data_IF_919056925454
#
_entry.id   IF_919056925454
#
_cell.length_a   1.000
_cell.length_b   1.000
_cell.length_c   1.000
_cell.angle_alpha   90.00
_cell.angle_beta   90.00
_cell.angle_gamma   90.00
#
_symmetry.space_group_name_H-M   'P 1'
#
loop_
_entity.id
_entity.type
_entity.pdbx_description
1 polymer ?
#
# COMPACT_ATOMS: atom_id res chain seq x y z
N UNK A 1 -3.82 1.33 29.52
CA UNK A 1 -4.23 -0.35 29.34
C UNK A 1 -3.63 0.22 27.96
N UNK A 2 -3.14 -1.54 27.04
CA UNK A 2 -2.85 -1.22 25.79
C UNK A 2 -4.13 -1.07 24.51
N UNK A 3 -3.43 -0.39 23.22
CA UNK A 3 -4.88 -0.31 22.61
C UNK A 3 -5.18 -2.13 22.04
N UNK A 4 -6.20 -2.27 21.64
CA UNK A 4 -7.08 -3.59 21.54
C UNK A 4 -7.61 -3.48 19.61
N UNK A 5 -6.68 -3.90 19.34
CA UNK A 5 -6.73 -4.26 17.56
C UNK A 5 -7.44 -5.31 17.09
N UNK A 6 -8.26 -5.05 16.59
CA UNK A 6 -8.64 -6.49 15.93
C UNK A 6 -8.38 -6.07 14.28
N UNK A 7 -8.20 -7.46 13.53
CA UNK A 7 -7.65 -7.87 11.73
C UNK A 7 -8.73 -8.29 11.38
N UNK A 8 -8.85 -7.56 10.28
CA UNK A 8 -10.35 -8.21 9.19
C UNK A 8 -9.66 -8.40 8.25
N UNK A 9 -9.40 -9.51 7.59
CA UNK A 9 -8.93 -9.92 6.55
C UNK A 9 -7.31 -11.05 7.06
N UNK A 10 -7.28 -12.51 6.50
CA UNK A 10 -6.32 -13.45 7.20
C UNK A 10 -5.45 -13.55 4.96
N UNK A 11 -5.52 -12.63 4.47
CA UNK A 11 -4.71 -12.98 2.84
C UNK A 11 -3.10 -12.50 3.11
N UNK A 12 -2.45 -12.78 1.67
CA UNK A 12 -1.24 -13.32 1.78
C UNK A 12 -0.06 -11.57 3.02
N UNK A 13 -1.41 -10.56 2.47
CA UNK A 13 -0.43 -9.39 3.29
C UNK A 13 -0.99 -8.98 4.45
N UNK A 14 -2.25 -9.19 4.85
CA UNK A 14 -2.63 -9.71 6.51
C UNK A 14 -1.72 -10.10 7.09
N UNK A 15 -0.97 -11.53 7.08
CA UNK A 15 0.21 -11.45 7.83
C UNK A 15 1.56 -10.86 8.41
N UNK A 16 1.58 -9.69 7.57
CA UNK A 16 2.46 -8.58 7.93
C UNK A 16 2.01 -7.38 9.23
N UNK A 17 0.74 -7.08 9.03
CA UNK A 17 -0.17 -6.63 9.99
C UNK A 17 0.03 -6.88 11.10
N UNK A 18 -0.77 -8.35 11.18
CA UNK A 18 -1.30 -9.42 12.49
C UNK A 18 0.28 -9.50 13.47
N UNK A 19 1.32 -9.80 12.77
CA UNK A 19 2.74 -9.98 13.08
C UNK A 19 3.50 -8.42 13.53
N UNK A 20 3.18 -7.45 13.24
CA UNK A 20 3.21 -6.03 13.81
C UNK A 20 2.45 -5.90 14.88
N UNK A 21 1.22 -6.26 14.87
CA UNK A 21 0.23 -5.28 15.56
C UNK A 21 0.84 -6.24 17.42
N UNK A 22 0.83 -7.48 16.94
CA UNK A 22 1.36 -8.68 18.20
C UNK A 22 2.72 -8.59 18.41
N UNK A 23 3.48 -8.14 17.77
CA UNK A 23 4.81 -7.52 18.06
C UNK A 23 4.79 -6.09 18.63
N UNK A 24 4.03 -4.90 18.12
CA UNK A 24 4.32 -3.44 18.71
C UNK A 24 3.92 -3.32 20.10
N UNK A 25 4.64 -2.20 20.95
CA UNK A 25 4.59 -2.43 22.22
C UNK A 25 3.58 -1.41 22.15
N UNK A 26 2.14 -1.69 23.61
CA UNK A 26 1.29 -0.62 24.20
C UNK A 26 0.23 -1.23 22.79
N UNK A 27 0.19 -2.22 21.70
CA UNK A 27 -0.69 -2.92 21.31
C UNK A 27 -1.15 -4.48 21.77
N UNK A 28 -2.50 -4.61 21.49
CA UNK A 28 -2.78 -6.29 21.74
C UNK A 28 -3.97 -6.78 20.60
N UNK A 29 -3.20 -7.53 19.74
CA UNK A 29 -4.10 -8.19 18.81
C UNK A 29 -5.47 -9.03 19.76
N UNK A 30 -6.90 -8.96 19.33
CA UNK A 30 -7.68 -9.25 20.50
C UNK A 30 -8.27 -10.33 19.62
N UNK A 31 -8.01 -10.59 18.48
CA UNK A 31 -9.03 -11.24 17.07
C UNK A 31 -8.71 -11.09 15.60
N UNK A 32 -9.04 -12.22 15.23
CA UNK A 32 -9.12 -12.17 12.99
C UNK A 32 -10.42 -12.83 12.90
N UNK A 33 -10.47 -11.96 11.68
CA UNK A 33 -11.99 -12.44 10.85
C UNK A 33 -11.76 -12.49 9.46
N UNK A 34 -11.80 -13.91 8.55
CA UNK A 34 -11.85 -13.07 7.50
C UNK A 34 -12.94 -14.84 7.06
N UNK A 35 -13.77 -13.93 5.43
CA UNK A 35 -15.40 -14.96 5.19
C UNK A 35 -14.64 -16.54 4.99
N UNK A 36 -13.43 -16.56 4.81
CA UNK A 36 -12.68 -18.14 4.56
C UNK A 36 -12.38 -18.15 6.19
N UNK A 37 -13.45 -19.49 6.97
CA UNK A 37 -13.17 -19.60 7.90
C UNK A 37 -11.78 -20.27 8.48
N UNK A 38 -10.88 -21.29 7.36
CA UNK A 38 -10.07 -21.75 7.63
C UNK A 38 -9.08 -20.80 7.57
N UNK A 39 -9.09 -19.99 6.74
CA UNK A 39 -7.65 -18.94 6.69
C UNK A 39 -7.62 -18.28 8.10
N UNK A 40 -9.32 -17.66 8.81
CA UNK A 40 -9.54 -16.74 9.79
C UNK A 40 -8.68 -17.85 11.00
N UNK A 41 -8.88 -19.17 11.34
CA UNK A 41 -8.38 -19.98 12.29
C UNK A 41 -7.17 -20.09 12.17
N UNK A 42 -6.34 -20.74 11.06
CA UNK A 42 -4.97 -20.60 10.97
C UNK A 42 -4.56 -19.63 11.35
N UNK A 43 -4.63 -18.78 10.71
CA UNK A 43 -4.19 -17.22 11.20
C UNK A 43 -4.40 -16.84 12.61
N UNK A 44 -5.31 -16.97 13.32
CA UNK A 44 -5.43 -16.72 14.69
C UNK A 44 -4.80 -17.76 15.34
N UNK A 45 -4.28 -18.83 15.09
CA UNK A 45 -3.59 -19.48 16.32
C UNK A 45 -2.07 -19.52 16.26
N UNK A 46 -1.87 -18.40 15.30
CA UNK A 46 -0.20 -18.11 15.17
C UNK A 46 -0.44 -17.60 16.36
N UNK A 47 -1.40 -16.67 17.08
CA UNK A 47 -1.25 -15.55 17.77
C UNK A 47 -1.93 -15.49 19.26
N UNK A 48 -2.47 -17.13 19.40
CA UNK A 48 -3.60 -17.30 20.37
C UNK A 48 -4.73 -16.30 20.63
N UNK A 49 -5.23 -15.85 19.36
CA UNK A 49 -6.54 -15.33 19.81
C UNK A 49 -7.52 -15.69 18.93
N UNK A 50 -8.42 -15.46 19.38
CA UNK A 50 -9.77 -15.72 18.80
C UNK A 50 -10.00 -15.80 17.31
N UNK A 51 -10.81 -16.73 16.33
CA UNK A 51 -10.81 -16.62 14.91
C UNK A 51 -12.49 -16.63 14.42
N UNK A 52 -12.85 -15.42 13.47
CA UNK A 52 -14.38 -15.23 13.24
C UNK A 52 -14.42 -15.19 11.97
N UNK A 53 -15.61 -15.84 11.06
CA UNK A 53 -15.94 -16.12 10.32
C UNK A 53 -16.81 -14.35 9.74
N UNK A 54 -17.07 -13.59 10.79
CA UNK A 54 -18.10 -12.28 10.13
C UNK A 54 -16.96 -11.20 11.44
N UNK A 55 -17.31 -10.32 10.61
CA UNK A 55 -16.43 -8.74 11.07
C UNK A 55 -17.28 -8.35 12.05
N UNK A 56 -18.52 -8.46 12.07
CA UNK A 56 -19.86 -7.59 13.50
C UNK A 56 -20.20 -8.92 14.35
N UNK A 57 -19.52 -10.00 14.28
CA UNK A 57 -19.20 -10.98 15.59
C UNK A 57 -17.91 -10.23 16.34
N UNK A 58 -16.97 -9.97 15.26
CA UNK A 58 -15.29 -9.96 15.90
C UNK A 58 -15.70 -8.89 16.99
N UNK A 59 -16.11 -7.61 16.16
CA UNK A 59 -16.14 -6.32 16.88
C UNK A 59 -17.55 -6.15 18.18
N UNK A 60 -18.38 -7.33 18.22
CA UNK A 60 -19.13 -7.42 19.14
C UNK A 60 -18.27 -8.07 20.51
N UNK A 61 -17.89 -9.08 20.17
CA UNK A 61 -16.95 -10.17 20.98
C UNK A 61 -15.92 -9.87 21.65
N UNK A 62 -14.84 -8.91 20.89
CA UNK A 62 -13.49 -8.61 20.90
C UNK A 62 -13.89 -6.90 21.44
N UNK A 63 -14.39 -6.08 21.47
CA UNK A 63 -14.70 -5.25 21.51
C UNK A 63 -13.48 -4.10 21.73
N UNK A 64 -12.64 -4.30 20.36
CA UNK A 64 -11.70 -3.61 19.76
C UNK A 64 -11.57 -1.85 20.16
N UNK A 65 -10.45 -1.23 20.33
CA UNK A 65 -10.27 0.28 20.29
C UNK A 65 -9.82 0.54 18.86
N UNK A 66 -9.50 -0.40 18.13
CA UNK A 66 -8.99 -0.02 16.71
C UNK A 66 -9.35 -1.34 15.61
N UNK A 67 -9.88 -0.82 14.38
CA UNK A 67 -9.90 -2.21 13.38
C UNK A 67 -8.78 -1.94 12.10
N UNK A 68 -8.30 -2.79 12.03
CA UNK A 68 -7.23 -2.82 10.98
C UNK A 68 -7.93 -3.81 9.71
N UNK A 69 -8.37 -3.22 8.76
CA UNK A 69 -9.08 -4.02 7.28
C UNK A 69 -7.97 -4.05 6.59
N UNK A 70 -7.66 -5.18 6.37
CA UNK A 70 -6.75 -5.59 5.34
C UNK A 70 -7.02 -6.85 4.14
N UNK A 71 -8.35 -6.45 3.79
CA UNK A 71 -9.24 -7.05 2.65
C UNK A 71 -8.74 -6.41 1.20
N UNK A 72 -9.21 -7.25 0.32
CA UNK A 72 -9.22 -6.91 -1.07
C UNK A 72 -10.06 -5.33 -0.99
N UNK A 73 -9.99 -4.52 -2.13
CA UNK A 73 -10.52 -3.29 -1.96
C UNK A 73 -11.80 -3.20 -1.63
N UNK A 74 -12.82 -4.43 -3.03
CA UNK A 74 -13.82 -4.64 -2.89
C UNK A 74 -14.63 -4.23 -2.19
N UNK A 75 -14.18 -4.79 -0.63
CA UNK A 75 -14.90 -5.33 0.63
C UNK A 75 -14.60 -3.62 1.42
N UNK A 76 -13.67 -2.72 1.09
CA UNK A 76 -13.46 -1.30 2.23
C UNK A 76 -14.41 -1.03 2.83
N UNK A 77 -15.43 -0.59 1.66
CA UNK A 77 -16.66 0.30 1.67
C UNK A 77 -17.38 -0.62 2.57
N UNK A 78 -17.97 -1.52 3.07
CA UNK A 78 -18.75 -1.93 3.40
C UNK A 78 -17.84 -2.21 4.72
N UNK A 79 -17.12 -2.63 5.31
CA UNK A 79 -16.27 -2.76 6.26
C UNK A 79 -15.81 -1.21 6.97
N UNK A 80 -15.82 -0.14 5.78
CA UNK A 80 -15.54 1.18 6.42
C UNK A 80 -17.19 1.69 7.10
N UNK A 81 -18.08 1.50 6.90
CA UNK A 81 -19.55 1.51 7.32
C UNK A 81 -19.77 0.79 8.58
N UNK A 82 -19.24 -0.08 8.51
CA UNK A 82 -19.11 -1.01 9.94
C UNK A 82 -18.53 -0.83 11.06
N UNK A 83 -17.37 -0.23 10.85
CA UNK A 83 -16.26 0.78 11.85
C UNK A 83 -17.21 2.02 12.63
N UNK A 84 -18.13 2.89 10.77
CA UNK A 84 -18.14 4.10 10.94
C UNK A 84 -19.45 4.22 12.35
N UNK A 85 -20.14 3.15 11.79
CA UNK A 85 -21.04 3.38 12.84
C UNK A 85 -21.11 2.48 14.15
N UNK A 86 -20.06 2.08 14.74
CA UNK A 86 -19.43 1.57 15.70
C UNK A 86 -18.40 2.57 16.79
N UNK A 87 -18.61 4.02 15.53
CA UNK A 87 -17.41 5.48 15.92
C UNK A 87 -15.84 4.40 16.24
N UNK A 88 -15.40 3.09 15.46
CA UNK A 88 -14.15 2.97 15.97
C UNK A 88 -13.26 3.14 14.68
N UNK A 89 -11.82 3.79 15.42
CA UNK A 89 -11.21 4.24 14.48
C UNK A 89 -10.50 2.75 12.91
N UNK A 90 -10.43 3.20 12.51
CA UNK A 90 -9.78 2.21 11.47
C UNK A 90 -8.57 2.76 10.35
N UNK A 91 -7.58 1.92 10.30
CA UNK A 91 -6.67 1.58 9.15
C UNK A 91 -7.45 0.76 8.44
N UNK A 92 -7.22 1.22 6.93
CA UNK A 92 -7.81 0.60 5.85
C UNK A 92 -6.75 0.34 4.62
N UNK A 93 -6.29 -0.89 4.58
CA UNK A 93 -5.26 -1.07 3.11
C UNK A 93 -5.30 -0.30 2.32
N UNK A 94 -4.28 -0.33 1.49
CA UNK A 94 -4.31 0.50 0.09
C UNK A 94 -4.71 -0.94 -1.37
N UNK A 95 -5.25 -0.66 -2.47
CA UNK A 95 -5.60 0.88 -2.94
C UNK A 95 -7.05 0.56 -1.77
N UNK A 96 -7.50 2.28 -1.58
CA UNK A 96 -8.54 2.39 -0.33
C UNK A 96 -9.92 1.86 -1.27
N UNK A 97 -10.15 2.02 -2.48
CA UNK A 97 -11.32 0.96 -3.23
C UNK A 97 -11.07 0.67 -4.66
N UNK A 98 -11.98 0.11 -5.11
CA UNK A 98 -11.58 0.02 -6.90
C UNK A 98 -11.82 0.81 -7.88
N UNK A 99 -12.72 2.02 -7.56
CA UNK A 99 -12.41 3.28 -8.33
C UNK A 99 -12.43 4.55 -7.34
N UNK A 100 -12.13 5.34 -7.89
CA UNK A 100 -12.40 6.80 -7.22
C UNK A 100 -13.77 6.99 -6.47
N UNK A 101 -14.85 6.77 -7.40
CA UNK A 101 -16.09 7.06 -7.10
C UNK A 101 -16.01 6.23 -5.34
N UNK A 102 -15.89 5.04 -5.61
CA UNK A 102 -16.01 4.17 -4.38
C UNK A 102 -15.12 4.76 -2.91
N UNK A 103 -14.10 5.14 -3.36
CA UNK A 103 -12.96 6.10 -2.54
C UNK A 103 -13.59 6.99 -1.88
N UNK A 104 -14.32 7.90 -2.96
CA UNK A 104 -14.79 8.99 -2.11
C UNK A 104 -15.99 8.45 -1.40
N UNK A 105 -16.75 7.62 -1.38
CA UNK A 105 -17.56 7.31 -0.73
C UNK A 105 -17.23 7.04 0.65
N UNK A 106 -16.12 5.92 0.45
CA UNK A 106 -15.30 5.09 1.89
C UNK A 106 -14.75 6.83 2.99
N UNK A 107 -14.44 7.61 2.04
CA UNK A 107 -14.08 8.67 2.82
C UNK A 107 -14.83 9.63 3.07
N UNK A 108 -16.25 9.88 2.33
CA UNK A 108 -17.24 10.67 3.28
C UNK A 108 -18.04 9.74 4.40
N UNK A 109 -18.04 8.75 4.12
CA UNK A 109 -18.54 8.14 4.91
C UNK A 109 -17.72 7.92 6.53
N UNK A 110 -16.15 7.95 6.29
CA UNK A 110 -15.75 8.40 7.51
C UNK A 110 -15.74 9.96 8.21
N UNK A 111 -15.75 10.87 7.13
CA UNK A 111 -16.18 12.15 7.73
C UNK A 111 -17.59 12.05 8.31
N UNK A 112 -18.54 12.04 7.56
CA UNK A 112 -19.86 11.94 7.97
C UNK A 112 -19.70 11.47 9.49
N UNK A 113 -19.13 10.40 9.83
CA UNK A 113 -19.00 9.77 11.29
C UNK A 113 -18.53 10.16 12.05
N UNK A 114 -17.07 10.95 11.62
CA UNK A 114 -16.15 11.55 12.22
C UNK A 114 -15.39 10.46 12.80
N UNK A 115 -15.51 9.17 12.23
CA UNK A 115 -14.21 8.10 12.52
C UNK A 115 -12.93 8.34 11.90
N UNK A 116 -12.39 7.97 12.81
CA UNK A 116 -10.52 8.26 12.14
C UNK A 116 -10.62 6.97 11.27
N UNK A 117 -10.34 7.40 9.98
CA UNK A 117 -9.76 6.63 8.89
C UNK A 117 -7.94 7.17 8.43
N UNK A 118 -7.40 5.77 8.58
CA UNK A 118 -6.26 5.86 7.89
C UNK A 118 -5.96 4.87 6.76
N UNK A 119 -5.84 5.74 5.56
CA UNK A 119 -5.20 4.48 4.09
C UNK A 119 -3.74 4.53 4.79
N UNK A 120 -3.85 2.79 5.00
CA UNK A 120 -2.32 2.09 5.15
C UNK A 120 -2.06 2.28 3.72
N UNK A 121 -0.70 2.92 3.51
CA UNK A 121 0.35 3.26 2.42
C UNK A 121 1.70 3.45 3.19
N UNK A 122 2.11 1.97 3.17
CA UNK A 122 3.75 1.85 3.96
C UNK A 122 5.18 2.14 3.38
N UNK A 123 4.79 2.32 1.79
CA UNK A 123 6.38 3.13 1.11
C UNK A 123 6.91 4.57 1.69
N UNK A 124 6.05 4.87 2.02
CA UNK A 124 6.92 6.42 2.56
C UNK A 124 7.09 6.14 3.95
N UNK A 125 7.18 5.28 4.52
CA UNK A 125 8.08 4.80 5.91
C UNK A 125 8.99 4.21 6.12
N UNK A 126 8.94 3.64 4.45
CA UNK A 126 10.84 2.71 4.03
C UNK A 126 11.59 3.78 5.02
N UNK A 127 12.58 2.99 5.56
CA UNK A 127 13.90 3.59 5.73
C UNK A 127 14.42 5.31 4.92
N UNK A 128 14.80 4.23 3.79
CA UNK A 128 15.46 4.99 2.17
C UNK A 128 14.61 6.20 2.39
N UNK A 129 12.61 6.30 2.08
CA UNK A 129 12.46 7.78 1.73
C UNK A 129 12.22 8.49 2.79
N UNK A 130 12.62 7.47 4.31
CA UNK A 130 12.34 8.90 5.01
C UNK A 130 13.63 9.73 5.03
N UNK A 131 14.69 8.88 5.32
CA UNK A 131 16.28 9.58 4.96
C UNK A 131 16.50 10.63 3.84
N UNK A 132 15.63 10.31 2.54
CA UNK A 132 15.33 11.11 1.74
C UNK A 132 14.82 12.49 2.21
N UNK A 133 13.55 12.53 2.64
CA UNK A 133 12.68 13.34 3.01
C UNK A 133 13.21 14.36 4.34
N UNK A 134 14.46 13.47 5.11
CA UNK A 134 15.36 14.57 6.06
C UNK A 134 16.52 15.22 5.17
N UNK A 135 17.16 14.85 4.00
CA UNK A 135 18.10 15.13 3.45
C UNK A 135 17.42 16.51 2.61
N UNK A 136 16.41 16.26 2.23
CA UNK A 136 15.69 17.58 1.03
C UNK A 136 15.51 17.99 2.69
N UNK A 137 14.83 18.74 3.62
CA UNK A 137 14.27 19.13 4.44
C UNK A 137 15.19 19.79 5.06
N UNK A 138 16.36 19.54 5.29
CA UNK A 138 17.92 19.92 6.16
C UNK A 138 18.65 20.41 4.49
N UNK A 139 18.23 20.84 3.42
CA UNK A 139 18.63 21.76 2.03
C UNK A 139 19.89 21.16 1.65
N UNK A 140 20.25 19.68 1.26
CA UNK A 140 21.26 18.86 0.95
C UNK A 140 21.57 18.96 -0.26
N UNK A 141 20.13 19.14 -0.82
CA UNK A 141 19.84 19.09 -2.17
C UNK A 141 19.81 20.28 -2.96
N UNK A 142 19.67 21.81 -2.03
CA UNK A 142 19.29 23.10 -2.70
C UNK A 142 17.59 22.68 -3.57
N UNK A 143 17.85 23.67 -4.17
CA UNK A 143 16.26 23.55 -5.16
C UNK A 143 16.28 22.35 -6.29
N UNK A 144 15.03 21.49 -5.64
CA UNK A 144 14.67 20.17 -6.36
C UNK A 144 14.34 20.39 -7.90
N UNK A 145 15.00 19.96 -8.57
CA UNK A 145 14.50 19.30 -9.84
C UNK A 145 13.60 18.55 -10.50
N UNK A 146 13.43 17.20 -9.54
CA UNK A 146 12.95 16.09 -10.34
C UNK A 146 12.81 15.10 -9.49
N UNK A 147 12.04 13.83 -9.38
CA UNK A 147 12.50 12.79 -9.18
C UNK A 147 12.20 11.77 -9.94
N UNK A 148 12.77 10.54 -10.50
CA UNK A 148 12.39 9.09 -11.22
C UNK A 148 12.46 8.10 -10.47
N UNK A 149 11.94 7.02 -10.86
CA UNK A 149 12.05 6.00 -10.05
C UNK A 149 11.49 4.66 -11.61
N UNK A 150 12.83 4.35 -11.19
CA UNK A 150 12.81 2.64 -12.66
C UNK A 150 12.41 1.40 -11.66
N UNK A 151 10.66 1.38 -11.91
CA UNK A 151 10.58 0.01 -11.33
C UNK A 151 10.70 -1.51 -12.47
N UNK A 152 11.54 -2.50 -11.22
CA UNK A 152 12.46 -3.74 -12.12
C UNK A 152 12.03 -4.94 -11.16
N UNK A 153 10.93 -5.12 -11.13
CA UNK A 153 10.86 -6.42 -10.13
C UNK A 153 11.15 -7.99 -10.44
N UNK A 154 10.89 -7.77 -11.90
CA UNK A 154 10.81 -9.30 -12.47
C UNK A 154 9.68 -10.20 -12.12
N UNK A 155 8.75 -10.08 -11.40
CA UNK A 155 7.65 -10.49 -11.16
C UNK A 155 6.79 -10.78 -12.10
N UNK A 156 6.07 -10.31 -13.01
CA UNK A 156 5.53 -10.24 -13.83
C UNK A 156 5.82 -11.45 -15.39
N UNK A 157 6.59 -12.29 -15.36
CA UNK A 157 6.89 -13.11 -16.51
C UNK A 157 6.12 -14.42 -16.66
N UNK A 158 5.40 -14.89 -17.73
CA UNK A 158 4.97 -16.19 -17.97
C UNK A 158 3.65 -16.17 -17.37
N UNK A 159 3.01 -17.47 -17.87
CA UNK A 159 1.56 -17.58 -17.52
C UNK A 159 1.22 -17.85 -15.97
N UNK A 160 2.65 -18.18 -15.09
CA UNK A 160 2.81 -18.45 -13.77
C UNK A 160 2.51 -17.46 -12.90
N UNK A 161 2.44 -15.98 -13.41
CA UNK A 161 2.79 -14.91 -12.99
C UNK A 161 2.51 -14.39 -12.05
N UNK A 162 2.71 -14.21 -10.40
CA UNK A 162 1.77 -13.80 -9.52
C UNK A 162 0.75 -15.24 -8.66
N UNK A 163 0.42 -16.45 -9.04
CA UNK A 163 -0.35 -17.11 -8.74
C UNK A 163 -0.06 -17.76 -7.57
N UNK A 164 1.18 -18.18 -7.07
CA UNK A 164 1.76 -18.86 -6.00
C UNK A 164 1.87 -17.55 -4.96
N UNK A 165 1.46 -16.26 -5.24
CA UNK A 165 1.34 -15.22 -4.25
C UNK A 165 0.16 -14.46 -4.17
N UNK A 166 -0.16 -13.85 -5.07
CA UNK A 166 -1.54 -13.32 -5.21
C UNK A 166 -2.30 -13.27 -6.48
N UNK A 167 -2.95 -14.49 -6.69
CA UNK A 167 -3.19 -14.79 -8.30
C UNK A 167 -4.59 -13.51 -8.59
N UNK A 168 -4.89 -13.01 -7.94
CA UNK A 168 -6.36 -12.04 -8.60
C UNK A 168 -5.00 -11.28 -9.12
N UNK A 169 -4.24 -11.02 -8.90
CA UNK A 169 -3.27 -9.75 -9.90
C UNK A 169 -3.68 -9.81 -11.42
N UNK A 170 -3.45 -11.31 -12.12
CA UNK A 170 -3.78 -11.87 -12.99
C UNK A 170 -4.69 -11.21 -13.75
N UNK A 171 -6.00 -11.22 -12.52
CA UNK A 171 -7.63 -10.63 -13.07
C UNK A 171 -7.78 -8.70 -12.85
N UNK A 172 -6.86 -8.31 -12.08
CA UNK A 172 -7.22 -6.52 -12.07
C UNK A 172 -7.22 -6.14 -13.22
N UNK A 173 -8.29 -5.46 -14.08
CA UNK A 173 -8.25 -4.21 -14.95
C UNK A 173 -7.33 -3.25 -14.87
N UNK A 174 -6.87 -2.81 -13.57
CA UNK A 174 -5.98 -1.61 -13.40
C UNK A 174 -5.24 -2.52 -12.49
N UNK A 175 -3.92 -2.82 -13.35
CA UNK A 175 -2.59 -3.48 -12.17
C UNK A 175 -1.86 -2.73 -11.65
N UNK A 176 -0.62 -2.32 -12.72
CA UNK A 176 0.45 -1.32 -12.44
C UNK A 176 0.29 -0.39 -11.48
N UNK A 177 -0.57 0.40 -12.48
CA UNK A 177 -1.00 2.05 -11.41
C UNK A 177 -1.93 1.93 -9.90
N UNK A 178 -2.86 0.75 -9.95
CA UNK A 178 -3.53 0.86 -9.38
C UNK A 178 -3.13 -0.46 -7.82
N UNK A 179 -2.34 -1.22 -7.85
CA UNK A 179 -1.56 -2.05 -6.82
C UNK A 179 -0.06 -1.90 -6.93
N UNK A 180 0.77 -1.43 -7.85
CA UNK A 180 2.11 -0.83 -7.51
C UNK A 180 2.68 0.95 -8.01
N UNK A 181 1.94 1.04 -8.89
CA UNK A 181 2.60 2.74 -8.57
C UNK A 181 2.22 3.53 -7.94
N UNK A 182 0.74 3.13 -6.72
CA UNK A 182 0.11 4.32 -6.15
C UNK A 182 1.54 4.15 -5.09
N UNK A 183 2.12 3.08 -4.43
CA UNK A 183 3.27 3.04 -3.64
C UNK A 183 4.22 4.87 -3.89
N UNK A 184 4.33 4.46 -5.68
CA UNK A 184 5.73 5.86 -6.14
C UNK A 184 4.65 6.79 -5.71
N UNK A 185 3.73 7.02 -6.53
CA UNK A 185 2.96 8.19 -6.52
C UNK A 185 2.50 8.94 -4.99
N UNK A 186 2.26 8.13 -4.38
CA UNK A 186 2.84 8.81 -2.64
C UNK A 186 3.83 8.86 -2.11
N UNK A 187 4.90 8.23 -2.09
CA UNK A 187 6.22 8.56 -2.10
C UNK A 187 6.72 9.63 -2.93
N UNK A 188 6.19 10.11 -4.26
CA UNK A 188 6.83 11.21 -4.90
C UNK A 188 5.81 12.45 -4.45
N UNK A 189 4.41 12.59 -3.80
CA UNK A 189 4.09 13.78 -2.78
C UNK A 189 4.72 13.62 -1.56
N UNK A 190 4.88 12.54 -0.99
CA UNK A 190 5.91 12.75 0.45
C UNK A 190 7.13 13.70 -0.07
N UNK A 191 7.95 13.49 -1.03
CA UNK A 191 9.28 13.84 -1.16
C UNK A 191 9.01 15.62 -1.82
N UNK A 192 7.99 15.58 -2.54
CA UNK A 192 8.09 16.88 -3.52
C UNK A 192 6.75 17.87 -3.34
N UNK A 193 5.54 17.18 -2.69
CA UNK A 193 4.43 18.26 -2.36
C UNK A 193 3.58 17.49 -3.67
N UNK A 194 1.90 18.18 -4.02
CA UNK A 194 1.20 17.64 -4.44
C UNK A 194 1.43 17.97 -5.86
N UNK A 195 0.98 16.92 -6.79
CA UNK A 195 0.76 16.88 -8.11
C UNK A 195 -0.31 17.66 -8.69
N UNK A 196 0.15 18.57 -9.85
CA UNK A 196 -0.83 19.70 -10.48
C UNK A 196 -1.07 19.00 -12.16
N UNK A 197 -0.19 18.14 -12.53
CA UNK A 197 -0.56 17.75 -13.75
C UNK A 197 0.02 16.39 -14.42
N UNK A 198 -0.80 15.10 -14.19
CA UNK A 198 -0.32 13.70 -15.04
C UNK A 198 -0.60 13.57 -16.58
N UNK A 199 0.70 12.56 -17.18
CA UNK A 199 0.27 12.55 -18.72
C UNK A 199 0.84 10.93 -18.51
N UNK A 200 0.66 9.90 -18.91
CA UNK A 200 0.65 8.40 -18.50
C UNK A 200 0.45 7.59 -20.11
N UNK A 201 1.06 6.68 -19.98
CA UNK A 201 1.24 5.46 -21.46
C UNK A 201 1.74 4.08 -20.79
N UNK A 202 0.49 3.88 -21.00
CA UNK A 202 0.20 2.28 -20.32
C UNK A 202 0.38 1.38 -21.58
N UNK A 203 1.20 0.33 -20.81
CA UNK A 203 1.02 -1.04 -21.96
C UNK A 203 1.07 -2.46 -20.75
N UNK A 204 0.35 -3.09 -21.57
CA UNK A 204 0.83 -4.63 -21.35
C UNK A 204 1.43 -5.53 -22.15
N UNK A 205 2.50 -5.94 -21.37
CA UNK A 205 3.35 -6.75 -22.06
C UNK A 205 2.93 -8.61 -22.05
N UNK A 206 3.02 -9.03 -20.68
CA UNK A 206 2.83 -10.13 -20.58
C UNK A 206 0.62 -10.69 -20.55
N UNK A 207 0.77 -11.33 -22.26
CA UNK A 207 -0.22 -11.45 -22.76
C UNK A 207 -1.59 -12.57 -21.51
N UNK A 208 -1.26 -12.95 -20.46
CA UNK A 208 -1.99 -13.45 -19.15
C UNK A 208 -2.24 -13.03 -18.39
N UNK A 209 -1.99 -12.11 -18.07
CA UNK A 209 -3.06 -10.66 -17.21
C UNK A 209 -3.67 -9.86 -17.97
N UNK A 210 -4.49 -9.26 -17.32
CA UNK A 210 -5.82 -8.25 -17.95
C UNK A 210 -5.55 -6.75 -18.13
N UNK A 211 -5.11 -6.33 -16.70
CA UNK A 211 -4.66 -5.04 -16.82
C UNK A 211 -2.95 -4.66 -17.31
N UNK A 212 -2.71 -3.61 -16.94
CA UNK A 212 -1.14 -2.78 -17.69
C UNK A 212 -0.30 -3.41 -16.29
N UNK A 213 1.02 -3.91 -17.29
CA UNK A 213 1.85 -4.49 -16.44
C UNK A 213 3.10 -3.75 -16.64
N UNK A 214 3.10 -2.67 -17.76
CA UNK A 214 4.44 -1.43 -18.13
C UNK A 214 3.59 -0.22 -17.94
N UNK A 215 4.61 0.61 -18.24
CA UNK A 215 4.10 2.40 -18.50
C UNK A 215 4.97 3.48 -17.69
N UNK A 216 4.97 4.18 -18.55
CA UNK A 216 5.54 5.34 -18.29
C UNK A 216 4.47 6.71 -17.65
N UNK A 217 4.54 7.07 -16.07
CA UNK A 217 3.97 7.78 -15.88
C UNK A 217 4.85 9.54 -15.64
N UNK A 218 4.44 10.66 -16.03
CA UNK A 218 5.40 11.86 -15.81
C UNK A 218 3.81 12.74 -15.15
N UNK A 219 5.04 13.12 -14.05
CA UNK A 219 4.30 13.72 -13.39
C UNK A 219 4.80 14.96 -12.97
N UNK A 220 3.59 16.60 -13.11
CA UNK A 220 3.80 17.85 -13.07
C UNK A 220 3.40 18.18 -11.27
N UNK A 221 4.73 18.79 -10.68
CA UNK A 221 4.12 19.56 -9.21
C UNK A 221 3.39 20.54 -9.23
N UNK A 222 2.98 21.07 -8.03
CA UNK A 222 2.56 22.42 -8.44
C UNK A 222 3.86 23.25 -7.91
N UNK A 223 4.70 22.81 -7.25
CA UNK A 223 5.86 23.05 -7.03
C UNK A 223 6.97 23.47 -7.95
N UNK A 224 6.52 23.59 -9.37
CA UNK A 224 7.57 23.00 -10.72
C UNK A 224 8.40 22.15 -11.16
N UNK A 225 8.57 21.01 -9.93
CA UNK A 225 9.14 19.89 -10.51
C UNK A 225 8.53 18.86 -11.27
N UNK A 226 9.11 17.93 -12.05
CA UNK A 226 8.62 16.90 -12.88
C UNK A 226 9.00 15.27 -11.78
N UNK A 227 8.44 14.55 -11.85
CA UNK A 227 8.04 12.57 -11.73
C UNK A 227 8.05 12.46 -13.09
N UNK A 228 8.83 11.31 -12.69
CA UNK A 228 8.85 10.12 -14.13
C UNK A 228 8.71 8.70 -13.12
N UNK A 229 7.35 8.05 -13.58
CA UNK A 229 7.65 6.62 -12.89
C UNK A 229 7.58 5.71 -14.46
N UNK A 230 8.61 5.02 -14.22
CA UNK A 230 8.85 3.84 -15.51
C UNK A 230 8.63 2.75 -14.82
N UNK A 231 7.72 2.04 -15.09
CA UNK A 231 6.78 1.19 -14.64
C UNK A 231 7.04 -0.36 -15.62
N UNK A 232 7.77 -1.50 -15.64
CA UNK A 232 7.70 -2.43 -15.99
C UNK A 232 8.13 -3.59 -14.88
N UNK A 233 7.26 -4.93 -14.88
CA UNK A 233 7.44 -5.77 -14.25
C UNK A 233 7.84 -7.39 -14.87
N UNK A 234 8.04 -7.19 -15.65
CA UNK A 234 8.98 -8.48 -16.14
C UNK A 234 10.21 -8.28 -16.33
N UNK A 235 10.66 -7.02 -15.93
CA UNK A 235 12.57 -7.12 -15.96
C UNK A 235 13.10 -7.38 -14.28
N UNK A 236 14.10 -7.63 -14.42
CA UNK A 236 14.99 -7.57 -13.37
C UNK A 236 15.57 -5.95 -13.36
N UNK A 237 15.81 -5.40 -11.89
CA UNK A 237 17.10 -4.37 -11.56
C UNK A 237 18.18 -4.96 -11.18
N UNK A 238 19.67 -4.66 -11.04
CA UNK A 238 20.32 -5.21 -10.29
C UNK A 238 20.52 -5.26 -8.62
N UNK A 239 19.96 -6.69 -8.31
CA UNK A 239 19.63 -6.17 -6.71
C UNK A 239 19.78 -7.93 -6.40
N UNK A 240 20.09 -8.36 -5.41
CA UNK A 240 20.61 -9.37 -4.93
C UNK A 240 19.05 -9.78 -4.19
N UNK A 241 17.97 -9.43 -3.80
CA UNK A 241 16.56 -9.29 -4.09
C UNK A 241 16.01 -8.29 -4.73
N UNK A 242 15.49 -8.66 -5.63
CA UNK A 242 14.69 -7.06 -6.35
C UNK A 242 13.56 -6.69 -5.79
N UNK A 243 12.88 -7.39 -4.74
CA UNK A 243 11.86 -6.58 -3.68
C UNK A 243 12.30 -5.69 -2.75
N UNK A 244 13.41 -5.66 -2.45
CA UNK A 244 13.49 -5.07 -1.15
C UNK A 244 13.45 -3.39 -2.12
N UNK A 245 13.52 -2.66 -3.06
CA UNK A 245 13.69 -1.50 -3.28
C UNK A 245 12.70 -1.20 -4.23
N UNK A 246 12.42 -3.11 -5.07
CA UNK A 246 11.30 -3.08 -6.79
C UNK A 246 11.92 -2.41 -7.60
N UNK A 247 13.22 -1.49 -7.45
CA UNK A 247 13.68 -0.97 -8.76
C UNK A 247 14.83 0.25 -7.97
N UNK A 248 14.75 1.04 -8.74
CA UNK A 248 15.82 2.39 -8.48
C UNK A 248 14.84 4.20 -8.63
N UNK A 249 15.74 5.03 -7.76
CA UNK A 249 15.23 5.85 -8.00
C UNK A 249 16.27 7.30 -7.83
N UNK A 250 16.34 8.17 -8.51
CA UNK A 250 16.93 9.44 -8.48
C UNK A 250 16.01 10.53 -8.32
N UNK A 251 16.58 11.61 -7.33
CA UNK A 251 16.18 12.70 -6.84
C UNK A 251 17.33 13.71 -7.27
N UNK A 252 17.09 14.52 -7.59
CA UNK A 252 17.72 15.30 -8.63
C UNK A 252 17.71 17.04 -8.06
N UNK A 253 18.82 17.63 -7.26
CA UNK A 253 18.45 19.12 -7.30
C UNK A 253 19.47 19.77 -7.40
N UNK A 254 19.92 21.23 -7.42
CA UNK A 254 20.63 21.80 -7.45
C UNK A 254 22.26 21.72 -7.13
N UNK A 255 22.00 21.31 -5.53
CA UNK A 255 23.28 20.69 -4.91
C UNK A 255 23.58 19.29 -4.82
N UNK A 256 23.28 18.76 -5.65
CA UNK A 256 23.36 17.36 -5.77
C UNK A 256 22.53 16.31 -6.38
N UNK A 257 22.39 15.03 -6.24
CA UNK A 257 21.47 13.71 -6.71
C UNK A 257 21.38 12.94 -5.47
N UNK A 258 20.68 12.18 -4.88
CA UNK A 258 20.44 10.95 -4.18
C UNK A 258 19.92 9.70 -5.14
N UNK A 259 20.57 8.93 -5.01
CA UNK A 259 20.44 7.44 -5.88
C UNK A 259 20.22 6.16 -4.72
N UNK A 260 18.22 6.17 -4.75
CA UNK A 260 18.54 4.40 -4.17
C UNK A 260 18.84 3.55 -5.33
N UNK A 261 19.43 2.54 -4.97
CA UNK A 261 19.82 1.12 -5.53
C UNK A 261 19.42 0.24 -5.17
N UNK A 262 19.50 -0.63 -5.59
CA UNK A 262 18.81 -2.36 -5.66
C UNK A 262 19.16 -2.85 -3.96
N UNK A 263 20.08 -2.52 -3.58
CA UNK A 263 21.04 -2.64 -2.33
C UNK A 263 20.31 -1.70 -1.02
N UNK A 264 19.42 -0.68 -1.11
CA UNK A 264 18.53 0.17 -0.54
C UNK A 264 20.30 0.76 0.06
N UNK A 265 20.94 1.42 -0.53
CA UNK A 265 22.20 2.69 -0.44
C UNK A 265 21.88 3.59 -1.40
#
# INVERSE_FOLDING_TARGET
MPVRVAVVGAGYFAQFHQEAWARLPGTKLVGIADLDREKAANAAAKFGVPAFSDHEELFDVTKPDLVDIATPPASHLELVKAVAVRGLPAICQKPLAPTLEVAQEVVATAENSGTLLVAHENFRFQPWYREMRCLISNGRLGNLHGVSFRLRPGDGQGPLAYLSRQPYFQHMARFLVHETAIHFIDTFRFLLGEVSGVTARLRRLNSHIVGEDAGIIVFDFASGQTGLFDGNRLNEHVAENTRLTMGEMWLEGSAGVLRLDGSAR
#
